data_IF_830581112470
#
_entry.id   IF_830581112470
#
_cell.length_a   1.000
_cell.length_b   1.000
_cell.length_c   1.000
_cell.angle_alpha   90.00
_cell.angle_beta   90.00
_cell.angle_gamma   90.00
#
_symmetry.space_group_name_H-M   'P 1'
#
loop_
_entity.id
_entity.type
_entity.pdbx_description
1 polymer ?
#
# COMPACT_ATOMS: atom_id res chain seq x y z
N UNK A 1 7.42 -4.17 9.73
CA UNK A 1 7.65 -5.54 9.17
C UNK A 1 8.87 -5.42 8.51
N UNK A 2 10.20 -6.27 9.09
CA UNK A 2 11.99 -6.26 8.70
C UNK A 2 11.83 -6.32 7.36
N UNK A 3 11.37 -5.87 6.24
CA UNK A 3 11.30 -5.65 4.88
C UNK A 3 11.96 -4.59 4.15
N UNK A 4 12.98 -5.07 3.18
CA UNK A 4 13.20 -3.70 2.84
C UNK A 4 11.93 -3.12 1.57
N UNK A 5 11.79 -1.45 1.86
CA UNK A 5 11.40 -0.87 1.64
C UNK A 5 11.50 0.28 0.26
N UNK A 6 10.20 0.73 -0.23
CA UNK A 6 11.06 1.71 -0.94
C UNK A 6 11.18 3.23 -0.42
N UNK A 7 11.90 3.87 -0.22
CA UNK A 7 12.25 4.75 0.66
C UNK A 7 11.73 6.51 0.04
N UNK A 8 12.02 6.70 -0.88
CA UNK A 8 11.79 7.75 -1.94
C UNK A 8 10.21 7.82 -2.30
N UNK A 9 9.33 7.73 -1.13
CA UNK A 9 7.64 8.36 -0.93
C UNK A 9 7.73 9.74 -0.92
N UNK A 10 7.10 10.49 -1.97
CA UNK A 10 6.01 11.39 -2.46
C UNK A 10 4.95 11.34 -1.54
N UNK A 11 4.97 12.22 -0.18
CA UNK A 11 3.31 12.01 0.34
C UNK A 11 2.68 13.05 0.25
N UNK A 12 1.52 13.03 -0.04
CA UNK A 12 0.60 14.49 0.20
C UNK A 12 0.78 14.87 1.93
N UNK A 13 0.92 16.55 1.71
CA UNK A 13 0.42 17.11 3.07
C UNK A 13 -0.19 16.78 3.81
N UNK A 14 -1.85 15.69 3.52
CA UNK A 14 -2.65 15.50 4.18
C UNK A 14 -2.32 13.64 4.93
N UNK A 15 -1.12 13.43 4.64
CA UNK A 15 -1.06 11.72 4.50
C UNK A 15 -1.67 10.98 3.77
N UNK A 16 -2.14 11.24 2.83
CA UNK A 16 -3.41 9.94 2.14
C UNK A 16 -3.18 9.54 1.04
N UNK A 17 -1.96 10.27 0.23
CA UNK A 17 -1.40 9.63 -0.81
C UNK A 17 0.05 9.54 -0.94
N UNK A 18 0.31 8.43 -1.47
CA UNK A 18 2.24 8.13 -1.50
C UNK A 18 2.23 8.23 -2.65
N UNK A 19 3.08 8.43 -3.53
CA UNK A 19 3.11 7.64 -4.75
C UNK A 19 4.81 7.81 -4.70
N UNK A 20 5.66 6.68 -5.54
CA UNK A 20 6.46 5.95 -5.85
C UNK A 20 6.42 5.36 -6.79
N UNK A 21 8.44 5.06 -7.10
CA UNK A 21 8.44 4.07 -8.22
C UNK A 21 9.21 3.00 -7.89
N UNK A 22 8.43 1.66 -8.53
CA UNK A 22 8.23 0.39 -8.63
C UNK A 22 9.77 0.50 -9.29
N UNK A 23 10.79 -0.01 -9.17
CA UNK A 23 11.94 -0.43 -10.11
C UNK A 23 12.30 -2.29 -9.93
N UNK A 24 12.35 -2.55 -10.76
CA UNK A 24 12.47 -4.30 -11.46
C UNK A 24 13.06 -4.50 -12.88
N UNK A 25 12.99 -5.94 -12.97
CA UNK A 25 13.22 -6.64 -14.05
C UNK A 25 12.31 -5.95 -15.14
N UNK A 26 11.12 -5.18 -15.10
CA UNK A 26 10.38 -5.06 -16.19
C UNK A 26 10.60 -3.26 -16.24
N UNK A 27 11.53 -2.99 -15.53
CA UNK A 27 11.87 -1.31 -15.42
C UNK A 27 10.91 -0.62 -14.30
N UNK A 28 10.74 0.90 -14.10
CA UNK A 28 10.74 1.60 -13.65
C UNK A 28 8.88 1.70 -13.84
N UNK A 29 8.14 1.51 -13.19
CA UNK A 29 6.57 1.62 -12.61
C UNK A 29 6.29 2.07 -11.87
N UNK A 30 5.44 3.25 -11.69
CA UNK A 30 4.89 4.16 -10.84
C UNK A 30 3.94 3.88 -10.33
N UNK A 31 3.82 3.71 -9.02
CA UNK A 31 2.91 3.16 -8.10
C UNK A 31 2.28 4.31 -7.41
N UNK A 32 0.89 4.41 -6.57
CA UNK A 32 0.42 4.79 -5.52
C UNK A 32 -0.43 4.10 -4.69
N UNK A 33 -0.36 4.59 -3.01
CA UNK A 33 -0.73 4.02 -2.27
C UNK A 33 -2.21 5.13 -1.65
N UNK A 34 -3.22 4.89 -1.86
CA UNK A 34 -4.16 6.04 -1.28
C UNK A 34 -5.18 5.14 -0.43
N UNK A 35 -5.51 6.74 0.87
CA UNK A 35 -6.08 5.89 2.14
C UNK A 35 -7.79 6.83 1.76
N UNK A 36 -8.49 5.90 1.35
CA UNK A 36 -9.93 6.14 0.86
C UNK A 36 -11.18 5.92 2.01
N UNK A 37 -11.79 7.07 2.61
CA UNK A 37 -12.42 7.16 3.99
C UNK A 37 -13.84 6.49 3.41
N UNK A 38 -13.94 5.50 4.62
CA UNK A 38 -15.48 4.91 4.07
C UNK A 38 -16.40 5.35 5.00
N UNK A 39 -17.27 5.94 4.19
CA UNK A 39 -18.27 7.11 4.17
C UNK A 39 -18.85 6.41 5.61
N UNK A 40 -19.29 8.08 6.95
CA UNK A 40 -20.15 7.57 7.97
C UNK A 40 -18.99 6.62 8.94
N UNK A 41 -17.21 6.31 8.82
CA UNK A 41 -16.71 5.88 10.05
C UNK A 41 -15.19 6.06 9.97
N UNK A 42 -14.64 5.37 11.27
CA UNK A 42 -13.09 6.10 11.15
C UNK A 42 -12.09 5.22 10.75
N UNK A 43 -12.81 4.15 9.45
CA UNK A 43 -12.56 2.87 9.05
C UNK A 43 -12.05 3.53 7.86
N UNK A 44 -10.80 3.49 6.84
CA UNK A 44 -9.95 3.59 5.69
C UNK A 44 -9.45 2.64 4.93
N UNK A 45 -10.38 2.95 3.82
CA UNK A 45 -9.73 1.74 3.06
C UNK A 45 -7.99 1.90 2.16
N UNK A 46 -7.43 0.79 2.15
CA UNK A 46 -6.27 1.40 1.39
C UNK A 46 -6.31 0.98 0.08
N UNK A 47 -6.32 1.64 -0.99
CA UNK A 47 -6.31 1.53 -2.51
C UNK A 47 -4.33 1.45 -2.32
N UNK A 48 -4.07 0.14 -3.42
CA UNK A 48 -2.92 0.20 -3.70
C UNK A 48 -2.81 -0.41 -5.26
N UNK A 49 -2.41 0.33 -5.82
CA UNK A 49 -2.11 -0.16 -8.06
C UNK A 49 -1.00 0.52 -8.56
N UNK A 50 -0.59 0.35 -9.87
CA UNK A 50 -0.05 1.39 -10.71
C UNK A 50 -0.66 2.55 -10.78
N UNK A 51 0.05 3.69 -10.68
CA UNK A 51 -0.49 5.36 -11.00
C UNK A 51 -0.55 5.16 -12.50
N UNK A 52 -1.86 6.15 -12.66
CA UNK A 52 -2.83 6.64 -14.06
C UNK A 52 -3.14 7.34 -14.11
N UNK A 53 -2.31 8.83 -14.43
CA UNK A 53 -2.91 10.26 -13.51
C UNK A 53 -3.15 10.15 -12.31
N UNK A 54 -4.18 11.02 -12.05
CA UNK A 54 -4.89 11.27 -10.70
C UNK A 54 -5.64 9.15 -10.27
N UNK A 55 -5.58 8.71 -10.96
CA UNK A 55 -6.26 7.34 -10.68
C UNK A 55 -5.32 6.01 -10.52
N UNK A 56 -6.22 4.80 -9.86
CA UNK A 56 -4.92 3.70 -8.97
C UNK A 56 -5.76 2.75 -10.50
N UNK A 57 -4.81 1.99 -11.01
CA UNK A 57 -4.95 0.72 -12.19
C UNK A 57 -4.57 0.07 -10.65
N UNK A 58 -5.66 -0.75 -9.68
CA UNK A 58 -5.53 -2.08 -8.98
C UNK A 58 -5.97 -3.56 -9.28
N UNK A 59 -5.96 -3.77 -10.92
CA UNK A 59 -5.66 -5.10 -11.27
C UNK A 59 -4.96 -4.94 -12.06
N UNK A 60 -4.24 -4.31 -12.54
CA UNK A 60 -2.75 -4.29 -13.48
C UNK A 60 -1.95 -5.29 -12.53
N UNK A 61 -0.87 -6.31 -13.06
CA UNK A 61 -0.10 -7.24 -13.39
C UNK A 61 0.90 -6.78 -13.04
N UNK A 62 2.33 -6.30 -13.00
CA UNK A 62 3.42 -5.82 -12.84
C UNK A 62 4.55 -7.08 -13.25
N UNK A 63 4.58 -7.69 -12.51
CA UNK A 63 5.15 -8.84 -11.84
C UNK A 63 7.24 -8.44 -12.26
N UNK A 64 7.10 -7.36 -11.61
CA UNK A 64 8.29 -6.64 -11.54
C UNK A 64 9.53 -7.18 -10.62
N UNK A 65 8.81 -8.55 -9.97
CA UNK A 65 9.46 -9.54 -9.10
C UNK A 65 9.77 -8.67 -7.70
N UNK A 66 9.02 -7.46 -7.37
CA UNK A 66 9.18 -6.69 -5.93
C UNK A 66 8.48 -6.86 -4.82
N UNK A 67 7.66 -8.20 -5.06
CA UNK A 67 6.48 -7.85 -4.59
C UNK A 67 6.67 -7.89 -2.95
N UNK A 68 7.24 -8.58 -2.44
CA UNK A 68 7.71 -7.99 -0.34
C UNK A 68 8.05 -6.82 -0.38
N UNK A 69 8.91 -6.13 -1.07
CA UNK A 69 9.00 -4.51 -1.26
C UNK A 69 8.32 -3.73 -1.48
N UNK A 70 7.27 -3.77 -1.99
CA UNK A 70 5.61 -3.41 -2.37
C UNK A 70 5.20 -3.60 -1.07
N UNK A 71 4.77 -4.94 -0.86
CA UNK A 71 4.25 -5.10 0.41
C UNK A 71 4.24 -4.24 1.62
N UNK A 72 5.92 -4.20 2.14
CA UNK A 72 6.53 -4.36 2.97
C UNK A 72 6.23 -2.17 2.93
N UNK A 73 6.33 -2.20 1.82
CA UNK A 73 6.48 -0.62 1.49
C UNK A 73 4.84 0.30 1.86
N UNK A 74 3.02 -1.05 1.45
CA UNK A 74 2.41 -0.62 1.68
C UNK A 74 2.35 -0.29 3.43
N UNK A 75 2.67 -1.17 4.04
CA UNK A 75 2.91 -1.39 5.58
C UNK A 75 3.34 0.07 5.90
N UNK A 76 4.58 0.74 5.52
CA UNK A 76 4.96 1.55 5.96
C UNK A 76 4.39 2.76 6.19
N UNK A 77 3.53 2.90 4.54
CA UNK A 77 2.54 3.98 4.45
C UNK A 77 1.76 4.14 5.39
N UNK A 78 1.26 2.34 5.83
CA UNK A 78 -0.03 2.33 6.86
C UNK A 78 0.34 2.91 8.40
N UNK A 79 1.99 2.64 8.60
CA UNK A 79 2.15 3.23 9.74
C UNK A 79 2.22 4.61 10.25
N UNK A 80 2.83 5.39 8.53
CA UNK A 80 2.47 6.40 8.45
C UNK A 80 1.61 7.54 9.09
N UNK A 81 1.00 6.88 8.27
CA UNK A 81 -1.03 7.24 7.85
C UNK A 81 -1.19 7.45 9.70
N UNK A 82 -1.34 5.87 10.00
CA UNK A 82 -2.33 5.62 11.76
C UNK A 82 -1.11 6.76 12.71
N UNK A 83 0.07 7.24 12.41
CA UNK A 83 1.00 8.12 13.24
C UNK A 83 0.24 9.62 13.45
N UNK A 84 0.15 9.74 12.22
CA UNK A 84 -0.83 11.17 11.55
C UNK A 84 -2.18 11.25 12.46
N UNK A 85 -3.05 9.67 12.77
CA UNK A 85 -4.51 9.75 12.49
C UNK A 85 -4.75 8.73 13.54
N UNK A 86 -4.03 8.61 14.86
CA UNK A 86 -3.93 7.38 15.66
C UNK A 86 -5.48 7.32 15.81
N UNK A 87 -6.77 7.52 15.72
CA UNK A 87 -7.98 7.61 15.95
C UNK A 87 -8.28 6.77 15.09
N UNK A 88 -7.79 6.18 13.67
CA UNK A 88 -8.67 5.24 12.65
C UNK A 88 -7.61 4.08 12.49
N UNK A 89 -9.20 3.44 11.49
CA UNK A 89 -8.78 2.16 11.34
C UNK A 89 -8.42 1.91 9.92
N UNK A 90 -7.08 1.00 9.46
CA UNK A 90 -7.00 0.67 8.11
C UNK A 90 -7.64 -0.88 7.40
N UNK A 91 -8.97 -0.81 6.76
CA UNK A 91 -9.25 -1.54 6.03
C UNK A 91 -8.65 -1.88 4.69
N UNK A 92 -7.39 -3.15 4.76
CA UNK A 92 -6.92 -3.62 3.57
C UNK A 92 -7.57 -5.16 2.88
N UNK A 93 -7.67 -4.98 1.74
CA UNK A 93 -8.74 -5.88 1.02
C UNK A 93 -7.95 -5.56 -0.49
N UNK A 94 -7.54 -6.80 -1.20
CA UNK A 94 -6.73 -6.90 -2.22
C UNK A 94 -8.09 -6.80 -3.60
N UNK A 95 -7.95 -6.60 -4.52
CA UNK A 95 -8.73 -6.51 -5.77
C UNK A 95 -9.45 -7.68 -6.57
N UNK A 96 -8.55 -8.60 -5.92
CA UNK A 96 -8.62 -10.01 -6.27
C UNK A 96 -8.51 -10.92 -4.65
N UNK A 97 -9.02 -12.56 -4.64
CA UNK A 97 -8.93 -13.43 -3.70
C UNK A 97 -7.52 -13.35 -2.96
N UNK A 98 -6.50 -13.67 -4.65
CA UNK A 98 -5.29 -14.04 -4.46
C UNK A 98 -4.58 -12.54 -3.60
N UNK A 99 -4.59 -11.46 -4.12
CA UNK A 99 -3.92 -10.31 -3.18
C UNK A 99 -4.85 -9.96 -1.69
N UNK A 100 -5.60 -10.61 -1.62
CA UNK A 100 -6.71 -10.49 0.21
C UNK A 100 -5.37 -11.34 0.67
N UNK A 101 -5.30 -12.67 -0.07
CA UNK A 101 -4.68 -13.68 0.86
C UNK A 101 -3.19 -13.06 0.82
N UNK A 102 -2.35 -12.76 -0.11
CA UNK A 102 -1.11 -11.80 0.26
C UNK A 102 -1.16 -11.39 1.30
N UNK A 103 -1.98 -10.45 1.37
CA UNK A 103 -1.67 -9.10 2.62
C UNK A 103 -1.98 -10.37 4.05
N UNK A 104 -2.90 -11.15 3.72
CA UNK A 104 -3.78 -12.17 4.88
C UNK A 104 -2.22 -12.93 5.46
N UNK A 105 -1.25 -13.37 4.44
CA UNK A 105 0.21 -14.12 4.67
C UNK A 105 1.12 -13.24 5.13
N UNK A 106 0.94 -11.76 4.56
CA UNK A 106 2.34 -11.29 5.09
C UNK A 106 2.00 -10.48 6.63
N UNK A 107 0.96 -10.16 6.85
CA UNK A 107 0.30 -9.68 7.94
C UNK A 107 0.61 -10.72 9.14
N UNK A 108 0.05 -12.11 8.74
CA UNK A 108 0.31 -13.09 9.69
C UNK A 108 1.47 -13.76 9.78
N UNK A 109 2.48 -13.62 8.93
CA UNK A 109 4.35 -13.48 9.44
C UNK A 109 4.71 -12.36 9.98
N UNK A 110 4.04 -11.71 10.51
CA UNK A 110 4.84 -10.31 11.20
C UNK A 110 4.10 -9.75 12.01
N UNK A 111 3.23 -10.45 12.78
CA UNK A 111 2.47 -10.36 14.22
C UNK A 111 3.02 -11.37 15.36
N UNK A 112 3.76 -10.56 16.06
CA UNK A 112 4.15 -11.11 17.42
C UNK A 112 3.32 -11.23 18.14
N UNK A 113 3.15 -12.56 19.21
CA UNK A 113 2.24 -12.18 19.80
C UNK A 113 2.56 -12.44 21.83
#
# INVERSE_FOLDING_TARGET
>A
MNYEHYDNLKISADYLVYDFVSKGIKGEIEKRIAFQPLQGSLVFNVAFGNKVGDAIDDYSVSDNKDMTKIISTVATAIELFLTVYPDRYVYCCGSTMGRTRLYRMAIGNNLQY
#
